data_IF_124276204807
#
_entry.id   IF_124276204807
#
_cell.length_a   1.000
_cell.length_b   1.000
_cell.length_c   1.000
_cell.angle_alpha   90.00
_cell.angle_beta   90.00
_cell.angle_gamma   90.00
#
_symmetry.space_group_name_H-M   'P 1'
#
loop_
_entity.id
_entity.type
_entity.pdbx_description
1 polymer ?
#
# COMPACT_ATOMS: atom_id res chain seq x y z
N UNK A 1 4.48 -23.54 -1.45
CA UNK A 1 4.54 -22.73 -1.00
C UNK A 1 3.95 -22.40 0.34
N UNK A 2 3.49 -21.34 1.17
CA UNK A 2 2.87 -21.28 2.20
C UNK A 2 1.86 -19.65 1.75
N UNK A 3 0.78 -20.22 2.03
CA UNK A 3 -0.16 -18.42 2.04
C UNK A 3 -0.03 -18.22 3.67
N UNK A 4 0.52 -17.05 3.95
CA UNK A 4 0.96 -16.24 5.26
C UNK A 4 -0.34 -15.39 5.54
N UNK A 5 -1.15 -15.71 6.80
CA UNK A 5 -2.25 -14.86 6.44
C UNK A 5 -1.83 -13.92 8.27
N UNK A 6 -1.62 -12.89 8.87
CA UNK A 6 -2.05 -12.42 9.67
C UNK A 6 -3.64 -11.59 10.00
N UNK A 7 -4.17 -12.18 11.21
CA UNK A 7 -5.05 -11.77 11.85
C UNK A 7 -5.54 -11.18 13.00
N UNK A 8 -6.19 -9.79 12.83
CA UNK A 8 -6.80 -9.70 14.00
C UNK A 8 -8.18 -9.34 14.61
N UNK A 9 -9.14 -9.48 15.05
CA UNK A 9 -10.81 -9.70 15.12
C UNK A 9 -11.24 -9.46 13.91
N UNK A 10 -11.20 -10.93 13.41
CA UNK A 10 -11.32 -10.81 11.88
C UNK A 10 -12.42 -12.20 11.36
N UNK A 11 -13.11 -12.03 13.09
CA UNK A 11 -14.10 -13.75 12.60
C UNK A 11 -14.79 -13.66 11.75
N UNK A 12 -15.39 -12.64 11.15
CA UNK A 12 -16.68 -12.74 10.31
C UNK A 12 -15.92 -12.92 8.97
N UNK A 13 -14.68 -12.49 8.53
CA UNK A 13 -14.21 -12.43 7.13
C UNK A 13 -13.64 -13.87 6.89
N UNK A 14 -13.53 -14.76 8.49
CA UNK A 14 -12.14 -15.71 8.17
C UNK A 14 -12.97 -16.91 7.42
N UNK A 15 -14.36 -17.26 7.69
CA UNK A 15 -14.77 -18.53 6.73
C UNK A 15 -14.86 -17.94 5.18
N UNK A 16 -15.19 -16.97 4.68
CA UNK A 16 -15.16 -16.40 3.50
C UNK A 16 -13.42 -16.45 2.89
N UNK A 17 -12.37 -16.05 3.61
CA UNK A 17 -11.34 -15.78 3.48
C UNK A 17 -10.64 -17.51 3.42
N UNK A 18 -11.03 -18.35 4.22
CA UNK A 18 -10.39 -19.50 3.66
C UNK A 18 -10.82 -20.19 2.78
N UNK A 19 -11.88 -20.07 2.58
CA UNK A 19 -13.19 -20.52 1.27
C UNK A 19 -12.28 -20.61 0.20
N UNK A 20 -12.15 -19.00 0.13
CA UNK A 20 -11.48 -17.98 -1.26
C UNK A 20 -9.81 -18.78 -1.21
N UNK A 21 -9.21 -19.06 -0.48
CA UNK A 21 -7.66 -19.09 -0.37
C UNK A 21 -7.63 -21.12 -1.12
N UNK A 22 -8.77 -22.06 -0.11
CA UNK A 22 -8.67 -23.06 -0.83
C UNK A 22 -9.03 -23.74 -2.12
N UNK A 23 -10.05 -22.24 -2.70
CA UNK A 23 -10.58 -22.78 -4.07
C UNK A 23 -9.50 -22.08 -5.30
N UNK A 24 -8.26 -21.90 -4.60
CA UNK A 24 -7.65 -21.36 -5.80
C UNK A 24 -6.52 -22.25 -6.81
N UNK A 25 -6.54 -22.21 -7.94
CA UNK A 25 -6.07 -22.77 -8.79
C UNK A 25 -4.66 -23.40 -8.56
N UNK A 26 -4.21 -23.84 -7.71
CA UNK A 26 -3.04 -24.46 -7.20
C UNK A 26 -3.06 -25.75 -6.58
N UNK A 27 -1.80 -26.61 -6.86
CA UNK A 27 -1.69 -28.13 -5.63
C UNK A 27 -2.35 -27.46 -4.50
N UNK A 28 -3.39 -28.51 -3.74
CA UNK A 28 -3.28 -28.32 -2.46
C UNK A 28 -2.49 -28.81 -1.56
N UNK A 29 -1.69 -29.63 -2.16
CA UNK A 29 -0.88 -30.49 -1.26
C UNK A 29 0.22 -29.77 -1.27
N UNK A 30 0.41 -28.44 -2.33
CA UNK A 30 1.49 -27.64 -2.29
C UNK A 30 1.66 -26.44 -1.28
N UNK A 31 0.38 -26.28 -1.01
CA UNK A 31 0.08 -24.96 -0.11
C UNK A 31 -0.12 -25.16 0.99
N UNK A 32 0.88 -24.68 1.55
CA UNK A 32 0.77 -24.48 3.45
C UNK A 32 -0.05 -23.13 3.57
N UNK A 33 -1.22 -23.44 4.75
CA UNK A 33 -2.00 -21.85 5.62
C UNK A 33 -1.45 -22.13 6.65
N UNK A 34 -0.86 -20.91 6.53
CA UNK A 34 0.07 -20.14 8.14
C UNK A 34 -1.37 -18.97 8.08
N UNK A 35 -2.03 -19.40 9.63
CA UNK A 35 -2.44 -18.27 10.33
C UNK A 35 -1.97 -17.83 11.33
N UNK A 36 -1.56 -16.07 11.62
CA UNK A 36 -1.31 -15.78 12.94
C UNK A 36 -2.03 -14.57 13.19
N UNK A 37 -2.51 -15.40 14.29
CA UNK A 37 -3.87 -14.06 15.21
C UNK A 37 -2.83 -13.50 16.29
N UNK A 38 -3.18 -11.86 16.11
CA UNK A 38 -2.51 -10.72 17.12
C UNK A 38 -3.19 -10.26 18.38
N UNK A 39 -3.31 -10.72 19.39
CA UNK A 39 -4.55 -10.19 20.40
C UNK A 39 -5.76 -10.06 19.92
N UNK A 40 -6.35 -11.47 18.99
CA UNK A 40 -7.72 -11.32 19.43
C UNK A 40 -8.33 -12.06 19.91
N UNK A 41 -9.64 -11.12 20.13
CA UNK A 41 -10.67 -11.77 21.35
C UNK A 41 -11.84 -12.13 21.15
N UNK A 42 -12.40 -11.79 19.46
CA UNK A 42 -13.46 -11.99 19.09
C UNK A 42 -13.71 -13.67 18.66
N UNK A 43 -13.49 -14.76 19.22
CA UNK A 43 -12.83 -16.14 18.44
C UNK A 43 -12.41 -16.87 17.28
N UNK A 44 -11.83 -15.47 17.15
CA UNK A 44 -11.16 -15.81 15.77
C UNK A 44 -10.26 -16.75 15.78
N UNK A 45 -9.58 -17.14 16.96
CA UNK A 45 -8.30 -17.95 16.85
C UNK A 45 -8.95 -19.31 16.87
N UNK A 46 -9.87 -19.50 17.65
CA UNK A 46 -10.62 -20.70 18.01
C UNK A 46 -11.87 -21.18 16.76
N UNK A 47 -12.18 -20.22 15.66
CA UNK A 47 -12.99 -20.46 14.77
C UNK A 47 -11.55 -20.96 13.63
N UNK A 48 -10.68 -20.15 13.53
CA UNK A 48 -9.69 -20.94 12.69
C UNK A 48 -8.71 -22.70 13.06
N UNK A 49 -8.84 -22.32 14.05
CA UNK A 49 -8.29 -23.73 14.98
C UNK A 49 -9.18 -25.20 14.55
N UNK A 50 -10.69 -24.51 14.88
CA UNK A 50 -11.83 -25.99 14.28
C UNK A 50 -11.35 -26.25 12.68
N UNK A 51 -10.95 -25.37 11.89
CA UNK A 51 -11.40 -25.29 10.22
C UNK A 51 -10.06 -26.27 9.70
N UNK A 52 -10.14 -27.64 9.34
CA UNK A 52 -8.88 -28.41 8.39
C UNK A 52 -7.81 -28.11 7.84
N UNK A 53 -7.23 -28.15 7.94
CA UNK A 53 -5.55 -27.62 6.74
C UNK A 53 -5.14 -26.64 7.09
N UNK A 54 -5.33 -25.90 8.34
CA UNK A 54 -4.95 -24.58 8.37
C UNK A 54 -4.24 -24.92 9.90
N UNK A 55 -2.86 -24.12 9.76
CA UNK A 55 -1.89 -24.10 10.44
C UNK A 55 -2.10 -22.18 11.82
N UNK A 56 -2.47 -22.82 12.73
CA UNK A 56 -3.11 -21.31 13.47
C UNK A 56 -1.60 -20.92 15.09
N UNK A 57 -1.61 -20.23 14.91
CA UNK A 57 -0.58 -19.56 15.67
C UNK A 57 -0.95 -18.21 16.65
N UNK A 58 -1.35 -18.09 17.50
CA UNK A 58 -1.79 -17.45 18.20
C UNK A 58 -1.30 -16.44 19.83
N UNK A 59 -1.29 -15.25 19.68
CA UNK A 59 -0.40 -14.94 20.86
C UNK A 59 -1.39 -13.76 21.26
N UNK A 60 -1.67 -14.13 23.00
CA UNK A 60 -2.60 -13.07 22.88
C UNK A 60 -2.73 -11.37 23.70
N UNK A 61 -1.02 -11.21 23.73
CA UNK A 61 -0.92 -10.25 23.89
C UNK A 61 -0.66 -9.11 22.43
N UNK A 62 -1.63 -8.22 22.10
CA UNK A 62 -1.45 -7.78 20.82
C UNK A 62 -0.08 -7.02 20.61
N UNK A 63 0.65 -7.11 19.88
CA UNK A 63 1.97 -6.37 19.54
C UNK A 63 2.35 -5.79 18.31
N UNK A 64 1.28 -6.34 17.37
CA UNK A 64 0.85 -5.72 16.04
C UNK A 64 1.19 -6.29 14.72
N UNK A 65 1.16 -5.98 13.79
CA UNK A 65 1.22 -7.04 12.66
C UNK A 65 2.85 -7.56 12.41
N UNK A 66 3.33 -6.36 12.38
CA UNK A 66 4.94 -6.71 12.03
C UNK A 66 5.25 -7.56 13.21
N UNK A 67 5.23 -7.72 14.64
CA UNK A 67 5.52 -8.45 15.58
C UNK A 67 4.88 -9.98 15.10
N UNK A 68 3.27 -9.97 14.50
CA UNK A 68 2.94 -11.18 14.58
C UNK A 68 3.75 -11.86 13.36
N UNK A 69 4.16 -11.01 12.04
CA UNK A 69 4.72 -11.50 11.06
C UNK A 69 6.39 -12.59 11.05
N UNK A 70 6.73 -11.53 11.68
CA UNK A 70 8.24 -11.49 12.67
C UNK A 70 8.25 -13.15 13.42
N UNK A 71 6.82 -13.16 13.98
CA UNK A 71 6.81 -14.21 14.50
C UNK A 71 6.33 -15.84 13.76
N UNK A 72 5.53 -15.36 13.30
CA UNK A 72 4.93 -16.48 12.33
C UNK A 72 5.89 -17.11 11.19
N UNK A 73 7.08 -16.02 10.55
CA UNK A 73 7.99 -16.49 9.63
C UNK A 73 9.03 -17.38 9.97
N UNK A 74 9.24 -17.97 11.44
CA UNK A 74 9.35 -19.09 12.51
C UNK A 74 9.19 -20.54 11.93
N UNK A 75 7.75 -20.26 11.13
CA UNK A 75 6.71 -21.74 11.31
C UNK A 75 7.02 -21.68 9.48
N UNK A 76 7.48 -21.02 8.88
CA UNK A 76 7.81 -21.18 7.38
C UNK A 76 8.71 -21.86 7.16
N UNK A 77 8.45 -22.93 6.03
CA UNK A 77 9.59 -24.13 5.76
C UNK A 77 9.33 -23.97 3.95
N UNK A 78 8.71 -23.84 3.87
CA UNK A 78 8.58 -23.58 1.98
C UNK A 78 9.60 -22.32 1.43
N UNK A 79 10.00 -22.66 0.27
CA UNK A 79 11.06 -21.86 -0.67
C UNK A 79 10.18 -20.39 -0.84
N UNK A 80 8.64 -20.42 -1.00
CA UNK A 80 8.35 -19.45 -0.94
C UNK A 80 7.12 -19.17 -0.33
N UNK A 81 7.05 -17.82 0.58
CA UNK A 81 6.38 -17.48 1.50
C UNK A 81 4.87 -16.24 0.68
N UNK A 82 3.68 -16.43 0.87
CA UNK A 82 2.91 -15.47 0.14
C UNK A 82 1.99 -14.60 0.94
N UNK A 83 2.36 -13.62 1.88
CA UNK A 83 1.35 -12.59 1.90
C UNK A 83 0.21 -12.50 2.08
N UNK A 84 -0.95 -12.37 2.72
CA UNK A 84 -2.25 -11.58 2.38
C UNK A 84 -3.00 -11.37 3.50
N UNK A 85 -3.67 -10.10 3.41
CA UNK A 85 -4.55 -9.62 4.52
C UNK A 85 -5.49 -11.07 4.74
N UNK A 86 -6.23 -10.62 6.01
CA UNK A 86 -7.47 -11.58 6.10
C UNK A 86 -8.44 -11.25 5.77
N UNK A 87 -8.61 -9.98 5.52
CA UNK A 87 -10.04 -9.30 4.60
C UNK A 87 -10.29 -8.98 2.78
N UNK A 88 -8.81 -9.92 2.38
CA UNK A 88 -8.81 -9.21 0.60
C UNK A 88 -8.99 -10.53 0.53
N UNK A 89 -9.62 -10.99 -0.71
CA UNK A 89 -9.77 -12.26 -1.56
C UNK A 89 -9.02 -12.01 -2.69
N UNK A 90 -8.43 -13.13 -3.07
CA UNK A 90 -7.64 -13.52 -3.72
C UNK A 90 -8.11 -13.77 -5.19
N UNK A 91 -7.86 -14.00 -6.30
CA UNK A 91 -7.97 -14.21 -7.38
C UNK A 91 -7.83 -15.18 -7.55
N UNK A 92 -8.52 -16.26 -8.87
CA UNK A 92 -8.36 -17.69 -8.86
C UNK A 92 -6.95 -18.36 -9.18
N UNK A 93 -6.14 -17.46 -10.18
CA UNK A 93 -4.98 -18.08 -10.12
C UNK A 93 -4.21 -17.36 -9.93
N UNK A 94 -3.90 -16.03 -8.37
CA UNK A 94 -2.98 -15.36 -8.03
C UNK A 94 -1.85 -16.47 -7.15
N UNK A 95 -2.00 -17.34 -6.95
CA UNK A 95 -0.52 -18.53 -6.26
C UNK A 95 -0.22 -18.87 -7.70
N UNK A 96 -0.50 -19.35 -8.35
CA UNK A 96 0.30 -19.75 -9.82
C UNK A 96 0.63 -18.22 -10.75
N UNK A 97 0.01 -17.65 -10.63
CA UNK A 97 0.95 -16.10 -11.30
C UNK A 97 2.50 -16.16 -10.95
N UNK A 98 2.03 -15.67 -9.23
CA UNK A 98 3.13 -15.59 -8.71
C UNK A 98 4.52 -16.44 -8.10
N UNK A 99 3.74 -17.81 -8.03
CA UNK A 99 5.10 -18.98 -8.52
C UNK A 99 5.86 -18.81 -9.65
N UNK A 100 5.08 -19.01 -10.72
CA UNK A 100 5.57 -18.70 -11.96
C UNK A 100 6.93 -17.83 -12.02
N UNK A 101 7.00 -16.53 -12.12
CA UNK A 101 7.89 -15.50 -11.78
C UNK A 101 9.27 -16.35 -11.08
N UNK A 102 9.15 -16.62 -10.40
CA UNK A 102 10.23 -17.12 -9.22
C UNK A 102 10.95 -18.40 -10.15
N UNK A 103 10.81 -18.72 -10.95
CA UNK A 103 11.49 -19.23 -12.04
C UNK A 103 12.71 -18.69 -12.56
N UNK A 104 12.49 -17.12 -12.64
CA UNK A 104 13.95 -16.17 -12.51
C UNK A 104 14.33 -16.08 -11.65
N UNK A 105 15.74 -16.49 -11.31
CA UNK A 105 16.34 -16.88 -10.05
C UNK A 105 16.68 -15.14 -9.60
N UNK A 106 16.65 -14.57 -10.51
CA UNK A 106 17.16 -12.88 -9.82
C UNK A 106 15.79 -12.81 -9.10
N UNK A 107 14.82 -13.17 -9.12
CA UNK A 107 13.62 -12.66 -8.82
C UNK A 107 13.25 -12.81 -7.36
N UNK A 108 13.48 -12.26 -6.45
CA UNK A 108 13.21 -12.26 -4.87
C UNK A 108 12.04 -11.72 -4.26
N UNK A 109 11.38 -11.15 -5.03
CA UNK A 109 9.98 -10.65 -4.37
C UNK A 109 8.72 -10.26 -5.74
N UNK A 110 7.55 -10.84 -5.41
CA UNK A 110 6.51 -10.43 -6.42
C UNK A 110 5.55 -9.72 -5.52
N UNK A 111 5.40 -8.60 -6.84
CA UNK A 111 3.99 -7.66 -6.00
C UNK A 111 2.64 -8.69 -6.78
N UNK A 112 1.86 -8.41 -6.01
CA UNK A 112 0.08 -8.72 -7.09
C UNK A 112 0.14 -7.40 -6.82
N UNK A 113 -2.22 -7.22 -7.58
CA UNK A 113 -2.36 -5.96 -7.54
C UNK A 113 -3.32 -6.08 -6.98
N UNK A 114 -3.32 -4.66 -6.09
CA UNK A 114 -4.49 -4.45 -5.50
C UNK A 114 -5.82 -4.04 -6.37
N UNK A 115 -7.13 -4.86 -6.13
CA UNK A 115 -8.02 -4.49 -6.98
C UNK A 115 -9.56 -4.11 -5.66
N UNK A 116 -9.96 -3.26 -6.34
CA UNK A 116 -11.29 -2.65 -5.40
C UNK A 116 -12.30 -2.62 -5.47
N UNK A 117 -13.11 -3.46 -4.43
CA UNK A 117 -14.65 -3.88 -4.84
C UNK A 117 -15.08 -3.13 -4.78
N UNK A 118 -16.14 -2.23 -5.81
CA UNK A 118 -16.99 -1.29 -5.46
C UNK A 118 -18.46 -2.22 -5.20
N UNK A 119 -18.98 -2.18 -4.48
CA UNK A 119 -20.74 -2.91 -4.40
C UNK A 119 -21.36 -2.07 -5.25
N UNK A 120 -21.10 -0.23 -5.28
CA UNK A 120 -22.03 0.93 -5.63
C UNK A 120 -20.56 1.53 -6.79
N UNK A 121 -20.48 1.09 -8.13
CA UNK A 121 -19.91 1.84 -9.23
C UNK A 121 -19.92 2.93 -8.60
N UNK A 122 -20.52 4.08 -8.43
CA UNK A 122 -21.01 5.23 -8.17
C UNK A 122 -20.38 6.26 -7.37
N UNK A 123 -19.84 5.90 -5.94
CA UNK A 123 -19.27 6.63 -4.87
C UNK A 123 -18.25 7.27 -5.80
N UNK A 124 -18.05 8.77 -5.03
CA UNK A 124 -17.60 9.69 -5.44
C UNK A 124 -15.78 9.58 -4.99
N UNK A 125 -16.12 8.60 -3.69
CA UNK A 125 -14.67 8.52 -3.30
C UNK A 125 -14.45 7.41 -4.03
N UNK A 126 -14.84 6.06 -4.54
CA UNK A 126 -14.16 5.37 -5.41
C UNK A 126 -13.90 5.72 -6.51
N UNK A 127 -14.13 6.73 -7.22
CA UNK A 127 -14.02 6.93 -8.27
C UNK A 127 -12.60 7.63 -8.05
N UNK A 128 -12.01 8.70 -7.26
CA UNK A 128 -10.86 9.10 -7.29
C UNK A 128 -9.43 8.34 -6.74
N UNK A 129 -10.34 7.37 -5.47
CA UNK A 129 -9.24 6.27 -5.37
C UNK A 129 -8.78 5.14 -6.86
N UNK A 130 -10.15 5.17 -7.35
CA UNK A 130 -10.10 4.03 -8.43
C UNK A 130 -8.87 4.66 -9.60
N UNK A 131 -8.67 6.08 -10.44
CA UNK A 131 -7.65 6.55 -10.72
C UNK A 131 -6.78 6.52 -10.25
N UNK A 132 -6.47 6.84 -8.81
CA UNK A 132 -5.09 6.46 -8.34
C UNK A 132 -4.64 5.25 -8.54
N UNK A 133 -5.04 4.28 -8.17
CA UNK A 133 -4.85 2.66 -7.98
C UNK A 133 -4.29 2.69 -9.99
N UNK A 134 -4.99 3.02 -10.50
CA UNK A 134 -4.70 3.02 -12.06
C UNK A 134 -3.45 3.15 -12.52
N UNK A 135 -3.05 4.75 -12.17
CA UNK A 135 -1.83 5.51 -12.06
C UNK A 135 -0.53 4.44 -11.43
N UNK A 136 -0.90 4.01 -10.14
CA UNK A 136 -0.16 3.31 -9.39
C UNK A 136 0.28 1.85 -10.10
N UNK A 137 -0.72 1.47 -10.93
CA UNK A 137 -0.54 0.40 -11.49
C UNK A 137 -0.13 0.02 -12.78
N UNK A 138 -0.11 1.33 -13.37
CA UNK A 138 0.79 1.91 -14.40
C UNK A 138 1.72 2.07 -14.33
N UNK A 139 2.54 2.80 -13.19
CA UNK A 139 3.75 3.11 -12.63
C UNK A 139 4.69 1.84 -12.39
N UNK A 140 3.99 0.68 -11.39
CA UNK A 140 4.66 -0.48 -11.46
C UNK A 140 4.97 -1.58 -12.11
N UNK A 141 4.12 -1.06 -13.28
CA UNK A 141 4.15 -2.23 -14.76
C UNK A 141 5.49 -1.63 -15.58
N UNK A 142 5.80 0.12 -15.52
CA UNK A 142 6.72 0.65 -16.20
C UNK A 142 8.10 0.54 -15.14
N UNK A 143 7.96 0.23 -14.21
CA UNK A 143 9.06 0.23 -13.32
C UNK A 143 9.54 -1.42 -13.24
N UNK A 144 8.65 -2.22 -13.19
CA UNK A 144 9.13 -4.02 -13.38
C UNK A 144 9.84 -4.11 -14.90
N UNK A 145 9.23 -3.18 -15.89
CA UNK A 145 10.03 -3.45 -17.33
C UNK A 145 10.75 -3.01 -17.10
N UNK A 146 11.76 -1.69 -16.85
CA UNK A 146 12.42 -1.12 -16.59
C UNK A 146 13.40 -1.60 -15.31
N UNK A 147 13.70 -2.20 -14.26
CA UNK A 147 14.69 -3.21 -13.71
C UNK A 147 13.69 -3.82 -12.58
N UNK A 148 12.64 -3.06 -11.45
CA UNK A 148 12.24 -3.59 -10.30
C UNK A 148 10.89 -2.85 -9.90
N UNK A 149 10.44 -3.53 -8.90
CA UNK A 149 9.25 -2.33 -8.38
C UNK A 149 9.67 -1.58 -7.57
N UNK A 150 8.99 -0.52 -7.01
CA UNK A 150 9.57 0.35 -6.04
C UNK A 150 8.73 -0.17 -4.68
N UNK A 151 8.66 -1.17 -3.86
CA UNK A 151 7.71 -1.47 -2.79
C UNK A 151 6.93 -1.89 -3.38
N UNK A 152 6.08 -3.63 -2.80
CA UNK A 152 5.19 -4.42 -3.09
C UNK A 152 4.39 -3.89 -2.32
N UNK A 153 2.87 -4.68 -2.50
CA UNK A 153 1.49 -3.97 -2.37
C UNK A 153 1.02 -5.01 -1.05
N UNK A 154 0.44 -4.49 -0.09
CA UNK A 154 0.39 -5.45 1.41
C UNK A 154 -0.60 -6.18 1.34
N UNK A 155 -1.68 -5.94 0.54
CA UNK A 155 -2.76 -7.12 0.73
C UNK A 155 -2.53 -8.74 -0.31
N UNK A 156 -1.69 -8.39 -1.16
CA UNK A 156 -0.82 -9.37 -1.88
C UNK A 156 0.34 -9.26 -2.26
N UNK A 157 1.77 -9.86 -1.46
CA UNK A 157 2.80 -9.95 -2.46
C UNK A 157 3.83 -11.58 -1.94
N UNK A 158 4.86 -11.85 -2.43
CA UNK A 158 5.20 -12.71 -1.77
C UNK A 158 6.98 -12.78 -2.56
N UNK A 159 7.53 -13.40 -1.25
CA UNK A 159 9.01 -12.90 -1.28
C UNK A 159 10.06 -15.01 -1.04
N UNK A 160 11.14 -15.28 -1.75
CA UNK A 160 11.98 -16.51 -1.20
C UNK A 160 11.83 -16.07 0.38
N UNK A 161 11.35 -17.19 0.49
CA UNK A 161 11.66 -17.66 2.17
C UNK A 161 13.11 -17.43 2.97
N UNK A 162 13.73 -17.66 2.28
CA UNK A 162 15.56 -17.22 2.77
C UNK A 162 16.28 -16.09 2.57
N UNK A 163 15.31 -15.04 1.53
CA UNK A 163 15.36 -13.64 1.81
C UNK A 163 14.98 -13.20 2.91
N UNK A 164 14.63 -13.21 4.11
CA UNK A 164 13.51 -13.05 4.84
C UNK A 164 14.27 -11.79 5.85
N UNK A 165 14.49 -11.15 6.30
CA UNK A 165 15.17 -10.27 7.19
C UNK A 165 13.61 -9.79 8.20
N UNK A 166 13.79 -9.81 9.37
CA UNK A 166 13.15 -9.56 10.44
C UNK A 166 12.61 -8.07 10.52
N UNK A 167 11.92 -7.52 10.61
CA UNK A 167 11.73 -5.92 10.47
C UNK A 167 11.00 -5.23 11.84
N UNK A 168 11.70 -3.98 12.22
CA UNK A 168 11.80 -3.53 13.20
C UNK A 168 9.99 -3.32 13.57
N UNK A 169 9.63 -3.78 14.72
CA UNK A 169 8.35 -3.52 15.31
C UNK A 169 7.71 -2.72 14.90
N UNK A 170 8.36 -1.31 14.89
CA UNK A 170 7.73 0.23 14.71
C UNK A 170 7.69 0.20 13.38
N UNK A 171 7.65 -0.52 12.74
CA UNK A 171 7.65 -0.40 11.00
C UNK A 171 6.16 -0.06 10.90
N UNK A 172 6.18 0.77 9.95
CA UNK A 172 4.21 1.04 9.31
C UNK A 172 3.57 0.91 7.86
N UNK A 173 4.94 0.07 7.22
CA UNK A 173 4.51 0.10 5.94
C UNK A 173 5.57 -1.58 5.88
N UNK A 174 4.93 -2.31 6.17
CA UNK A 174 5.44 -3.75 6.17
C UNK A 174 5.96 -4.19 4.77
N UNK A 175 4.95 -4.12 4.30
CA UNK A 175 5.33 -4.82 2.60
C UNK A 175 6.29 -3.75 1.73
N UNK A 176 6.42 -2.75 2.37
CA UNK A 176 6.95 -1.87 1.50
C UNK A 176 8.89 -1.81 1.96
N UNK A 177 8.93 -2.01 2.99
CA UNK A 177 10.03 -2.48 3.93
C UNK A 177 10.84 -3.45 3.26
N UNK A 178 9.88 -4.59 3.81
CA UNK A 178 10.29 -6.20 3.55
C UNK A 178 10.68 -5.87 1.72
N UNK A 179 9.82 -6.01 1.35
CA UNK A 179 10.29 -6.09 -0.54
C UNK A 179 11.40 -4.86 -0.83
N UNK A 180 11.53 -3.91 -0.46
CA UNK A 180 12.88 -3.34 -0.64
C UNK A 180 14.21 -3.83 -0.11
N UNK A 181 14.21 -4.68 1.41
CA UNK A 181 15.18 -5.01 1.77
C UNK A 181 15.43 -6.42 0.85
N UNK A 182 14.52 -7.24 0.26
CA UNK A 182 15.14 -7.96 -0.37
C UNK A 182 15.50 -7.35 -2.00
N UNK A 183 15.40 -6.31 -2.40
CA UNK A 183 15.92 -5.67 -3.33
C UNK A 183 17.02 -4.97 -2.87
N UNK A 184 17.46 -4.94 -1.91
CA UNK A 184 18.94 -4.79 -1.66
C UNK A 184 19.93 -5.49 -1.58
N UNK A 185 19.95 -6.61 -1.20
CA UNK A 185 20.20 -7.87 -1.63
C UNK A 185 20.68 -8.22 -2.82
N UNK A 186 20.06 -7.74 -3.89
CA UNK A 186 20.84 -7.32 -5.24
C UNK A 186 19.14 -8.42 -5.96
N UNK A 187 18.11 -8.67 -5.40
CA UNK A 187 17.09 -9.30 -5.88
C UNK A 187 16.43 -8.38 -6.98
N UNK A 188 15.43 -8.75 -7.43
CA UNK A 188 14.09 -7.83 -8.36
C UNK A 188 12.73 -8.21 -7.89
N UNK A 189 12.31 -6.74 -7.94
CA UNK A 189 10.93 -6.39 -7.25
C UNK A 189 9.75 -7.07 -8.34
N UNK A 190 9.69 -8.04 -8.97
CA UNK A 190 8.29 -8.28 -9.74
C UNK A 190 7.04 -7.70 -10.09
N UNK A 191 5.81 -7.95 -10.82
CA UNK A 191 4.83 -7.78 -10.63
C UNK A 191 3.58 -8.11 -11.60
N UNK A 192 2.79 -8.53 -11.16
CA UNK A 192 2.10 -9.06 -11.81
C UNK A 192 0.65 -9.00 -11.91
N UNK A 193 -0.40 -7.80 -12.76
CA UNK A 193 -1.30 -7.49 -12.73
C UNK A 193 -2.60 -8.44 -12.45
N UNK A 194 -2.40 -9.36 -13.28
CA UNK A 194 -3.02 -10.45 -13.09
C UNK A 194 -3.18 -11.62 -11.82
N UNK A 195 -2.11 -11.31 -10.72
CA UNK A 195 -1.95 -11.86 -9.56
C UNK A 195 -2.36 -10.83 -8.60
N UNK A 196 -4.29 -11.16 -8.21
CA UNK A 196 -4.67 -10.03 -7.74
C UNK A 196 -4.77 -10.12 -6.35
N UNK A 197 -5.25 -9.40 -5.64
CA UNK A 197 -5.98 -9.11 -4.51
C UNK A 197 -7.40 -8.41 -4.23
N UNK A 198 -8.61 -8.36 -3.92
CA UNK A 198 -10.11 -7.91 -4.03
C UNK A 198 -9.75 -7.36 -2.63
N UNK A 199 -9.92 -6.10 -2.03
CA UNK A 199 -10.86 -5.41 -1.38
C UNK A 199 -11.74 -4.81 -0.76
N UNK A 200 -12.28 -4.44 -0.19
CA UNK A 200 -13.86 -3.54 0.06
C UNK A 200 -13.16 -2.14 -0.26
N UNK A 201 -13.74 -1.11 -0.43
CA UNK A 201 -13.76 0.21 -0.21
C UNK A 201 -13.50 0.55 1.04
N UNK A 202 -12.74 2.15 1.08
CA UNK A 202 -13.24 2.92 2.53
C UNK A 202 -14.37 3.34 2.52
N UNK A 203 -15.06 2.85 4.14
CA UNK A 203 -16.40 3.70 4.08
C UNK A 203 -16.26 5.39 3.55
N UNK A 204 -15.64 6.14 4.10
CA UNK A 204 -15.75 7.16 3.97
C UNK A 204 -14.82 8.26 3.83
N UNK A 205 -14.31 9.57 2.64
CA UNK A 205 -13.36 10.01 2.88
C UNK A 205 -12.55 10.64 3.94
N UNK A 206 -12.94 10.48 5.11
CA UNK A 206 -12.24 10.61 6.34
C UNK A 206 -11.62 9.48 6.83
N UNK A 207 -12.22 7.92 6.82
CA UNK A 207 -11.51 6.86 7.05
C UNK A 207 -10.01 6.61 5.71
N UNK A 208 -10.44 7.35 4.70
CA UNK A 208 -9.06 7.32 3.64
C UNK A 208 -8.15 8.40 4.17
N UNK A 209 -8.70 9.76 4.89
CA UNK A 209 -7.65 10.80 4.86
C UNK A 209 -6.68 9.54 6.06
N UNK A 210 -7.57 9.35 7.16
CA UNK A 210 -6.92 8.48 7.91
C UNK A 210 -5.71 7.68 7.99
N UNK A 211 -6.22 6.59 6.67
CA UNK A 211 -5.26 5.37 5.90
C UNK A 211 -4.15 6.32 5.32
N UNK A 212 -4.77 7.46 4.63
CA UNK A 212 -3.63 8.55 3.91
C UNK A 212 -2.32 8.70 4.38
N UNK A 213 -2.57 9.65 5.99
CA UNK A 213 -1.82 9.66 6.86
C UNK A 213 -0.91 9.16 7.37
N UNK A 214 -1.48 7.95 7.50
CA UNK A 214 -0.78 6.70 8.41
C UNK A 214 0.37 6.17 7.32
N UNK A 215 -0.13 6.45 5.79
CA UNK A 215 0.98 5.52 4.90
C UNK A 215 2.15 6.83 4.33
N UNK A 216 1.54 8.07 4.60
CA UNK A 216 2.33 9.00 4.40
C UNK A 216 3.72 9.20 5.49
N UNK A 217 2.79 8.59 6.70
CA UNK A 217 4.12 8.71 7.78
C UNK A 217 4.92 7.56 7.94
N UNK A 218 4.76 6.57 7.62
CA UNK A 218 5.03 5.18 7.49
C UNK A 218 6.19 5.52 6.06
N UNK A 219 5.70 6.10 5.19
CA UNK A 219 6.40 6.32 3.67
C UNK A 219 8.04 7.58 4.36
N UNK A 220 7.29 8.11 5.15
CA UNK A 220 8.87 9.16 5.43
C UNK A 220 9.72 8.32 6.73
N UNK A 221 9.15 7.69 7.69
CA UNK A 221 9.59 6.51 8.06
C UNK A 221 10.85 5.43 7.50
N UNK A 222 10.20 5.25 5.95
CA UNK A 222 10.61 3.91 5.35
C UNK A 222 11.99 4.59 4.84
N UNK A 223 11.66 5.82 4.45
CA UNK A 223 12.64 7.08 3.46
C UNK A 223 14.00 6.66 4.39
N UNK A 224 13.70 7.29 5.67
CA UNK A 224 14.54 7.50 6.48
C UNK A 224 15.70 5.96 6.98
N UNK A 225 14.53 4.71 6.87
CA UNK A 225 14.93 3.38 7.21
C UNK A 225 16.12 3.02 6.40
N UNK A 226 15.47 3.23 4.89
CA UNK A 226 15.99 2.98 3.76
C UNK A 226 16.97 4.14 2.74
N UNK A 227 17.78 4.78 3.93
CA UNK A 227 18.29 5.86 3.29
C UNK A 227 19.41 5.01 2.47
N UNK A 228 20.21 3.98 2.58
CA UNK A 228 20.71 3.39 1.91
C UNK A 228 20.78 3.63 0.02
N UNK A 229 19.70 3.35 0.13
CA UNK A 229 18.93 3.46 -1.50
C UNK A 229 18.87 4.54 -2.38
N UNK A 230 19.34 5.80 -1.51
CA UNK A 230 20.06 7.07 -2.18
C UNK A 230 21.37 7.29 -2.66
N UNK A 231 21.88 5.79 -2.56
CA UNK A 231 22.94 5.98 -3.03
C UNK A 231 22.77 5.13 -4.48
N UNK A 232 22.96 5.98 -5.57
CA UNK A 232 22.64 5.42 -6.70
C UNK A 232 23.71 4.68 -7.23
N UNK A 233 24.93 5.18 -7.15
CA UNK A 233 26.30 4.48 -7.17
C UNK A 233 26.32 3.04 -6.77
N UNK A 234 25.98 2.57 -5.70
CA UNK A 234 25.14 1.12 -5.11
C UNK A 234 23.72 0.46 -5.74
N UNK A 235 23.10 1.46 -5.90
CA UNK A 235 21.95 0.78 -6.30
C UNK A 235 21.55 0.97 -7.69
N UNK A 236 22.15 1.57 -8.19
CA UNK A 236 21.85 1.97 -9.78
C UNK A 236 20.40 2.11 -10.48
N UNK A 237 20.04 1.46 -10.95
CA UNK A 237 18.22 1.98 -11.85
C UNK A 237 17.28 1.94 -10.53
N UNK A 238 17.30 1.01 -9.27
CA UNK A 238 16.68 0.86 -7.74
C UNK A 238 16.68 2.22 -7.57
N UNK A 239 17.91 2.52 -7.18
CA UNK A 239 18.09 4.04 -6.55
C UNK A 239 17.36 5.19 -7.38
N UNK A 240 17.34 5.27 -8.76
CA UNK A 240 16.38 6.16 -9.53
C UNK A 240 15.43 5.94 -9.25
N UNK A 241 14.95 4.52 -9.89
CA UNK A 241 13.16 4.38 -9.74
C UNK A 241 12.55 5.04 -7.71
N UNK A 242 13.77 4.16 -7.16
CA UNK A 242 13.25 4.53 -5.25
C UNK A 242 13.06 6.09 -5.34
N UNK A 243 14.09 7.46 -5.86
CA UNK A 243 14.13 8.32 -5.60
C UNK A 243 13.13 8.82 -6.17
N UNK A 244 12.77 8.66 -7.61
CA UNK A 244 11.71 9.83 -8.30
C UNK A 244 9.97 9.32 -7.91
N UNK A 245 10.18 7.67 -7.72
CA UNK A 245 8.79 7.48 -7.36
C UNK A 245 8.14 7.40 -6.07
N UNK A 246 9.20 7.63 -4.96
CA UNK A 246 9.19 7.58 -3.68
C UNK A 246 9.69 8.67 -3.14
N UNK A 247 10.62 8.60 -2.48
CA UNK A 247 11.20 9.44 -1.82
C UNK A 247 10.67 11.10 -2.71
N UNK A 248 10.82 11.90 -3.57
CA UNK A 248 10.22 12.88 -4.53
C UNK A 248 8.84 12.94 -4.22
N UNK A 249 8.04 11.85 -3.94
CA UNK A 249 6.35 12.23 -3.85
C UNK A 249 6.17 12.51 -2.18
N UNK A 250 7.06 11.78 -1.08
CA UNK A 250 6.74 12.15 0.04
C UNK A 250 8.03 13.17 0.76
N UNK A 251 9.23 13.53 0.15
CA UNK A 251 9.71 14.35 1.13
C UNK A 251 9.80 15.79 0.23
N UNK A 252 9.55 15.49 -0.98
CA UNK A 252 10.34 16.54 -2.38
C UNK A 252 8.79 17.29 -2.37
N UNK A 253 7.79 16.59 -3.52
CA UNK A 253 6.62 17.43 -4.39
C UNK A 253 5.91 17.79 -3.56
N UNK A 254 5.25 17.40 -2.32
CA UNK A 254 4.24 18.53 -1.40
C UNK A 254 4.34 20.05 -0.97
N UNK A 255 6.14 20.04 -0.75
CA UNK A 255 6.42 21.10 -0.09
C UNK A 255 6.99 22.17 -1.97
N UNK A 256 7.31 21.90 -2.57
CA UNK A 256 7.56 22.67 -3.92
C UNK A 256 5.76 22.74 -4.28
N UNK A 257 4.96 22.12 -4.31
CA UNK A 257 3.59 22.56 -4.20
C UNK A 257 3.06 23.97 -3.42
N UNK A 258 3.55 23.68 -2.09
CA UNK A 258 3.02 25.08 -1.50
C UNK A 258 4.35 26.32 -1.94
N UNK A 259 5.62 25.74 -2.16
CA UNK A 259 6.86 26.83 -2.45
C UNK A 259 6.01 27.25 -4.12
N UNK A 260 5.01 26.88 -4.79
CA UNK A 260 4.38 27.06 -6.64
C UNK A 260 3.34 28.82 -5.75
N UNK A 261 2.92 28.27 -5.16
CA UNK A 261 1.72 29.75 -4.38
C UNK A 261 2.51 30.82 -4.23
N UNK A 262 3.30 31.33 -3.42
CA UNK A 262 4.17 32.41 -3.46
C UNK A 262 5.05 33.03 -4.81
N UNK A 263 5.60 31.90 -5.21
CA UNK A 263 6.18 32.37 -6.35
C UNK A 263 5.66 32.55 -7.74
N UNK A 264 4.58 31.66 -8.05
CA UNK A 264 3.08 32.21 -9.07
C UNK A 264 2.57 33.77 -8.87
N UNK A 265 2.43 33.91 -7.45
CA UNK A 265 1.98 35.52 -7.20
C UNK A 265 3.54 36.57 -7.74
N UNK A 266 4.21 35.93 -7.68
CA UNK A 266 5.83 36.85 -7.66
C UNK A 266 5.30 37.27 -9.32
N UNK A 267 5.73 36.22 -9.81
CA UNK A 267 5.86 36.03 -11.28
C UNK A 267 4.48 37.27 -11.88
N UNK A 268 3.76 36.56 -11.55
CA UNK A 268 2.61 37.21 -11.95
C UNK A 268 2.74 38.69 -12.01
N UNK A 269 2.73 39.32 -10.35
CA UNK A 269 2.97 40.76 -10.41
C UNK A 269 3.80 41.37 -10.97
N UNK A 270 4.95 40.58 -11.48
CA UNK A 270 5.94 41.47 -12.45
C UNK A 270 5.81 41.53 -13.50
N UNK A 271 4.60 40.51 -14.53
CA UNK A 271 4.52 40.53 -15.73
C UNK A 271 3.55 41.37 -16.63
N UNK A 272 4.28 42.77 -16.88
CA UNK A 272 3.64 43.86 -17.26
C UNK A 272 2.66 43.87 -18.44
N UNK A 273 2.47 42.40 -18.89
CA UNK A 273 1.39 41.75 -19.77
C UNK A 273 0.55 40.86 -19.81
N UNK A 274 -0.56 40.37 -19.91
CA UNK A 274 -0.90 39.31 -20.35
C UNK A 274 -0.38 38.12 -20.79
N UNK A 275 0.30 37.37 -19.82
CA UNK A 275 1.38 36.33 -20.50
C UNK A 275 1.37 34.76 -19.74
N UNK A 276 2.04 34.19 -19.95
CA UNK A 276 1.90 32.82 -19.18
C UNK A 276 1.67 32.85 -17.50
N UNK A 277 2.56 33.90 -16.78
CA UNK A 277 2.18 33.42 -15.51
C UNK A 277 1.12 33.70 -15.22
N UNK A 278 0.40 34.76 -15.68
CA UNK A 278 -1.19 35.54 -15.63
C UNK A 278 -1.85 34.02 -15.81
N UNK A 279 -1.82 33.54 -17.02
CA UNK A 279 -2.40 32.34 -16.81
C UNK A 279 -2.00 30.93 -15.73
N UNK A 280 -0.86 31.30 -15.74
CA UNK A 280 -0.80 30.65 -14.24
C UNK A 280 -1.31 30.44 -13.05
N UNK A 281 -1.71 31.91 -13.16
CA UNK A 281 -1.54 32.27 -11.95
C UNK A 281 -3.64 32.37 -11.25
N UNK A 282 -4.25 32.41 -12.66
CA UNK A 282 -5.71 32.23 -12.48
C UNK A 282 -5.96 30.83 -12.56
N UNK A 283 -5.02 29.96 -13.45
CA UNK A 283 -5.15 28.88 -13.18
C UNK A 283 -5.23 27.94 -11.82
N UNK A 284 -4.18 28.60 -11.02
CA UNK A 284 -3.94 28.00 -9.70
C UNK A 284 -4.98 28.52 -8.66
N UNK A 285 -5.58 29.70 -8.96
CA UNK A 285 -6.79 30.24 -7.99
C UNK A 285 -8.23 28.94 -8.72
N UNK A 286 -8.52 29.09 -9.69
CA UNK A 286 -9.05 27.98 -10.70
C UNK A 286 -9.40 26.71 -9.17
N UNK A 287 -8.13 26.30 -9.64
CA UNK A 287 -7.66 24.92 -8.96
C UNK A 287 -8.34 24.75 -7.04
N UNK A 288 -7.23 26.06 -6.22
CA UNK A 288 -8.19 25.91 -5.48
C UNK A 288 -9.55 26.22 -5.15
N UNK A 289 -10.01 26.71 -6.07
CA UNK A 289 -11.49 27.05 -6.12
C UNK A 289 -12.18 25.58 -6.21
N UNK A 290 -11.83 24.39 -7.44
CA UNK A 290 -12.24 23.10 -7.57
C UNK A 290 -12.05 22.37 -6.26
N UNK A 291 -10.96 22.52 -5.29
CA UNK A 291 -10.69 21.86 -4.25
C UNK A 291 -11.68 22.28 -3.03
N UNK A 292 -11.79 23.61 -3.12
CA UNK A 292 -12.98 23.96 -2.02
C UNK A 292 -14.13 23.19 -2.30
N UNK A 293 -14.44 23.54 -3.92
CA UNK A 293 -15.63 22.66 -4.06
C UNK A 293 -15.85 21.73 -3.61
N UNK A 294 -15.02 20.70 -3.84
CA UNK A 294 -14.56 18.96 -4.23
C UNK A 294 -14.59 18.96 -2.26
N UNK A 295 -14.60 19.90 -1.59
CA UNK A 295 -14.24 19.52 -0.15
C UNK A 295 -15.86 19.69 0.60
N UNK A 296 -16.54 21.39 -0.13
CA UNK A 296 -17.95 21.12 0.30
C UNK A 296 -18.63 20.18 -0.02
N UNK A 297 -18.27 19.66 -1.68
CA UNK A 297 -19.59 18.52 -1.90
C UNK A 297 -19.12 16.90 -1.50
N UNK A 298 -18.04 16.80 -1.15
CA UNK A 298 -17.53 15.39 -0.40
C UNK A 298 -19.21 14.73 0.50
N UNK A 299 -19.54 15.43 0.83
CA UNK A 299 -20.85 15.28 2.08
C UNK A 299 -22.27 14.39 1.19
N UNK A 300 -21.91 15.59 0.13
CA UNK A 300 -23.33 15.21 -0.84
C UNK A 300 -23.46 14.16 -1.73
N UNK A 301 -21.98 12.54 -1.87
CA UNK A 301 -22.05 12.04 -3.04
C UNK A 301 -22.01 12.46 -4.12
N UNK A 302 -21.81 13.79 -4.76
CA UNK A 302 -22.06 14.12 -6.10
C UNK A 302 -20.90 13.89 -6.93
N UNK A 303 -21.76 13.49 -8.26
CA UNK A 303 -20.64 12.11 -8.99
C UNK A 303 -20.15 12.97 -10.08
N UNK A 304 -19.60 14.31 -9.95
CA UNK A 304 -19.17 14.96 -10.92
C UNK A 304 -17.61 14.73 -10.79
N UNK A 305 -17.03 13.61 -11.53
CA UNK A 305 -15.42 13.14 -11.43
C UNK A 305 -14.41 14.64 -11.84
N UNK A 306 -14.60 15.14 -12.48
CA UNK A 306 -14.26 16.37 -12.49
C UNK A 306 -13.86 17.05 -11.50
N UNK A 307 -14.55 17.45 -10.77
CA UNK A 307 -14.21 18.21 -9.29
C UNK A 307 -13.73 17.49 -8.38
N UNK A 308 -13.26 16.03 -8.36
CA UNK A 308 -13.00 15.38 -7.42
C UNK A 308 -11.38 14.77 -7.58
N UNK A 309 -10.92 14.91 -9.23
CA UNK A 309 -9.29 14.60 -9.12
C UNK A 309 -8.71 16.06 -8.25
N UNK A 310 -8.84 16.89 -8.76
CA UNK A 310 -8.36 18.43 -7.37
C UNK A 310 -8.07 17.83 -6.26
N UNK A 311 -9.37 17.96 -5.87
CA UNK A 311 -9.51 17.50 -4.47
C UNK A 311 -8.95 16.44 -3.56
N UNK A 312 -8.89 15.22 -4.64
CA UNK A 312 -8.11 14.26 -4.42
C UNK A 312 -6.63 14.40 -4.21
N UNK A 313 -6.28 15.08 -5.09
CA UNK A 313 -4.89 15.38 -5.22
C UNK A 313 -4.17 16.10 -4.08
N UNK A 314 -5.34 17.40 -4.10
CA UNK A 314 -4.89 18.08 -2.10
C UNK A 314 -5.03 16.96 -1.39
N UNK A 315 -6.06 16.64 -1.69
CA UNK A 315 -6.01 15.40 -0.07
C UNK A 315 -4.76 14.58 0.24
N UNK A 316 -4.55 14.66 -0.67
CA UNK A 316 -2.87 13.48 -0.82
C UNK A 316 -1.22 14.27 -0.39
N UNK A 317 -1.98 15.00 -0.77
CA UNK A 317 -0.12 16.17 -0.61
C UNK A 317 -0.64 16.52 0.99
N UNK A 318 -1.76 16.70 1.53
CA UNK A 318 -2.01 17.51 2.96
C UNK A 318 -1.96 16.28 3.56
N UNK A 319 -2.14 15.06 3.67
CA UNK A 319 -2.04 14.08 4.31
C UNK A 319 -0.25 13.76 4.32
N UNK A 320 0.36 14.19 3.49
CA UNK A 320 1.76 14.34 4.01
C UNK A 320 2.50 15.14 5.00
N UNK A 321 1.81 16.60 4.74
CA UNK A 321 1.88 17.31 5.96
C UNK A 321 1.53 16.90 7.11
N UNK A 322 0.78 16.06 7.55
CA UNK A 322 -0.08 15.57 8.65
C UNK A 322 0.72 14.17 8.91
N UNK A 323 1.00 13.46 8.25
CA UNK A 323 2.08 12.05 8.29
C UNK A 323 3.58 12.89 8.76
N UNK A 324 3.97 14.02 8.37
CA UNK A 324 5.53 14.51 8.83
C UNK A 324 5.01 14.69 10.15
N UNK A 325 4.27 15.40 10.53
CA UNK A 325 3.85 15.89 12.04
C UNK A 325 3.55 14.72 13.03
N UNK A 326 2.91 14.02 12.20
CA UNK A 326 2.53 12.75 13.33
C UNK A 326 4.10 11.66 13.69
N UNK A 327 4.80 11.72 12.14
CA UNK A 327 6.06 11.34 12.57
C UNK A 327 7.25 11.97 13.40
N UNK A 328 7.14 13.33 13.18
CA UNK A 328 8.33 13.99 14.24
C UNK A 328 7.77 13.91 15.53
N UNK A 329 6.14 13.94 16.06
CA UNK A 329 5.46 13.72 17.36
C UNK A 329 5.71 12.59 17.72
N UNK A 330 6.05 11.41 16.86
CA UNK A 330 6.80 10.04 17.34
C UNK A 330 5.40 9.54 18.04
N UNK A 331 3.82 9.66 17.75
CA UNK A 331 2.69 9.69 17.89
C UNK A 331 2.15 8.31 17.17
N UNK A 332 2.87 7.40 16.74
CA UNK A 332 2.59 6.41 15.58
C UNK A 332 2.18 4.86 16.80
N UNK A 333 0.70 4.63 16.70
CA UNK A 333 0.96 3.51 17.18
C UNK A 333 1.01 2.25 16.08
N UNK A 334 1.74 1.33 16.57
CA UNK A 334 1.82 0.28 15.30
C UNK A 334 0.92 -0.49 15.40
N UNK A 335 -0.11 -0.71 16.89
CA UNK A 335 -1.12 -1.40 16.87
C UNK A 335 -2.20 -0.08 15.96
N UNK A 336 -2.54 -1.02 14.96
CA UNK A 336 -3.71 -0.19 13.57
C UNK A 336 -4.74 -0.49 14.35
N UNK A 337 -5.57 0.84 14.47
CA UNK A 337 -7.44 0.61 14.29
C UNK A 337 -7.55 -0.42 12.94
N UNK A 338 -8.64 -0.69 13.51
CA UNK A 338 -8.91 -1.57 12.28
C UNK A 338 -10.17 -0.85 11.39
N UNK A 339 -9.92 -0.45 10.30
CA UNK A 339 -10.39 0.40 9.17
C UNK A 339 -11.92 0.00 8.93
N UNK A 340 -12.53 0.90 9.22
CA UNK A 340 -14.40 0.57 9.19
C UNK A 340 -13.90 0.62 7.74
N UNK A 341 -14.90 -0.43 7.12
CA UNK A 341 -14.84 -0.76 5.57
C UNK A 341 -16.49 -0.55 5.42
N UNK A 342 -16.72 -0.54 4.41
CA UNK A 342 -18.27 -1.02 3.85
C UNK A 342 -18.51 -2.33 3.77
#
# INVERSE_FOLDING_TARGET
VTLFVTAYNEKDTIPAKVANSKNLNYPSEKVRHIWVTDGSNDGSPELLESLEGIEVYHEPERKGKIAAMNRGMQFVKTPIVIFSDANTFLGEDSIMRIVSLFGDPKVGCVSGEKRIFHADSDSASGSGEGIYWKYESLLKKWDARLYSVVGAAGELFAIRTDLWQEVEPDTLLDDFVISLRVAMQGYTIQYDPDAYAIESASKDTKEELKRKIRISAGGIQAVIRLRSLLNIFKYGILSFQYISHRVLRWMVSPFLVLLIIPLNYLLFRNENTIGVYTFLWYGQFMFYLLVLTGWMLRAKQTRIKGLFVPFYFFMMNYSVYLGLVRYLKGSQSVVWEKAKRK
#
